data_IF_150633501599
#
_entry.id   IF_150633501599
#
_cell.length_a   1.000
_cell.length_b   1.000
_cell.length_c   1.000
_cell.angle_alpha   90.00
_cell.angle_beta   90.00
_cell.angle_gamma   90.00
#
_symmetry.space_group_name_H-M   'P 1'
#
loop_
_entity.id
_entity.type
_entity.pdbx_description
1 polymer ?
#
# COMPACT_ATOMS: atom_id res chain seq x y z
N UNK A 1 22.46 9.35 9.18
CA UNK A 1 22.13 8.30 9.84
C UNK A 1 20.65 7.83 9.40
N UNK A 2 20.38 7.10 9.07
CA UNK A 2 19.14 6.09 7.99
C UNK A 2 17.66 6.14 9.29
N UNK A 3 16.89 7.47 9.17
CA UNK A 3 15.93 7.65 9.81
C UNK A 3 14.86 7.09 9.72
N UNK A 4 15.29 5.64 9.87
CA UNK A 4 14.06 4.92 9.78
C UNK A 4 13.07 4.72 10.65
N UNK A 5 11.56 4.48 10.47
CA UNK A 5 10.57 4.36 11.63
C UNK A 5 11.18 3.20 12.28
N UNK A 6 10.60 2.94 13.64
CA UNK A 6 10.81 1.87 14.07
C UNK A 6 9.51 1.12 14.44
N UNK A 7 9.32 -0.22 14.71
CA UNK A 7 8.75 -0.98 14.81
C UNK A 7 6.71 -0.53 15.01
N UNK A 8 7.25 -0.07 16.22
CA UNK A 8 6.00 0.80 17.08
C UNK A 8 5.35 1.92 16.19
N UNK A 9 6.35 2.63 15.59
CA UNK A 9 6.22 4.09 14.83
C UNK A 9 5.27 3.67 13.27
N UNK A 10 5.89 2.18 12.77
CA UNK A 10 4.70 1.70 11.45
C UNK A 10 4.15 0.85 12.09
N UNK A 11 3.52 -0.09 13.29
CA UNK A 11 2.77 -0.26 13.64
C UNK A 11 1.44 1.05 13.98
N UNK A 12 1.86 1.59 14.57
CA UNK A 12 1.05 2.99 14.78
C UNK A 12 0.17 3.42 13.46
N UNK A 13 1.03 3.87 12.24
CA UNK A 13 0.61 4.16 11.14
C UNK A 13 -0.61 2.87 10.13
N UNK A 14 -0.06 1.84 10.40
CA UNK A 14 -0.56 0.97 10.25
C UNK A 14 -2.57 0.61 10.81
N UNK A 15 -2.38 0.78 12.10
CA UNK A 15 -3.34 1.30 13.19
C UNK A 15 -4.33 2.31 12.45
N UNK A 16 -3.29 3.30 12.47
CA UNK A 16 -4.37 4.60 11.82
C UNK A 16 -4.94 4.63 10.38
N UNK A 17 -4.07 3.60 9.77
CA UNK A 17 -5.40 3.54 8.22
C UNK A 17 -6.43 2.62 8.49
N UNK A 18 -6.15 1.16 9.74
CA UNK A 18 -7.02 0.20 9.72
C UNK A 18 -8.43 1.03 10.28
N UNK A 19 -8.09 1.79 11.45
CA UNK A 19 -9.02 2.57 11.94
C UNK A 19 -10.13 3.70 11.69
N UNK A 20 -9.07 4.21 10.25
CA UNK A 20 -9.82 5.17 9.63
C UNK A 20 -10.36 4.18 8.14
N UNK A 21 -10.23 3.29 7.87
CA UNK A 21 -10.91 2.74 6.82
C UNK A 21 -12.00 1.64 7.56
N UNK A 22 -12.06 1.49 8.47
CA UNK A 22 -12.82 0.25 9.17
C UNK A 22 -12.18 -1.30 9.36
N UNK A 23 -12.36 -1.19 8.02
CA UNK A 23 -11.99 -2.67 8.00
C UNK A 23 -11.15 -3.07 6.52
N UNK A 24 -9.64 -3.90 6.89
CA UNK A 24 -8.98 -4.21 5.34
C UNK A 24 -8.44 -5.33 5.25
N UNK A 25 -8.00 -6.10 3.98
CA UNK A 25 -7.64 -6.74 3.88
C UNK A 25 -6.30 -7.13 4.04
N UNK A 26 -5.21 -8.38 4.60
CA UNK A 26 -3.70 -8.00 4.20
C UNK A 26 -3.14 -7.14 3.07
N UNK A 27 -3.77 -7.89 2.09
CA UNK A 27 -3.11 -7.54 0.96
C UNK A 27 -3.36 -5.74 0.26
N UNK A 28 -4.68 -5.67 0.88
CA UNK A 28 -4.76 -4.35 0.68
C UNK A 28 -3.78 -3.12 1.41
N UNK A 29 -3.66 -3.00 3.04
CA UNK A 29 -3.06 -2.74 3.48
C UNK A 29 -1.40 -3.06 3.48
N UNK A 30 -1.15 -3.60 2.84
CA UNK A 30 0.24 -4.10 2.26
C UNK A 30 0.59 -2.63 1.13
N UNK A 31 -0.43 -2.97 0.12
CA UNK A 31 -0.29 -2.30 -1.35
C UNK A 31 -0.31 -0.76 -0.24
N UNK A 32 -1.54 -0.47 0.42
CA UNK A 32 -1.30 0.82 1.38
C UNK A 32 0.31 1.41 1.49
N UNK A 33 0.63 0.42 2.57
CA UNK A 33 2.53 0.58 3.22
C UNK A 33 3.11 0.94 1.97
N UNK A 34 3.25 0.06 0.83
CA UNK A 34 4.11 0.02 -0.78
C UNK A 34 3.68 1.65 -0.91
N UNK A 35 2.50 2.25 -1.15
CA UNK A 35 2.10 3.48 -1.82
C UNK A 35 2.85 4.66 -0.78
N UNK A 36 2.26 4.28 0.50
CA UNK A 36 2.78 5.19 1.27
C UNK A 36 4.51 5.93 1.40
N UNK A 37 5.50 4.07 1.41
CA UNK A 37 6.56 4.08 1.60
C UNK A 37 6.88 4.89 0.36
N UNK A 38 6.70 4.75 -0.85
CA UNK A 38 7.12 4.80 -2.25
C UNK A 38 6.66 6.25 -3.15
N UNK A 39 5.56 6.73 -2.50
CA UNK A 39 4.94 7.81 -3.25
C UNK A 39 4.89 9.37 -2.14
N UNK A 40 5.03 8.81 -1.43
CA UNK A 40 4.85 9.51 -0.19
C UNK A 40 6.45 9.87 0.52
N UNK A 41 6.75 8.75 0.19
CA UNK A 41 8.62 8.82 0.74
C UNK A 41 8.62 8.68 2.27
N UNK A 42 7.45 8.07 2.50
CA UNK A 42 7.29 7.43 4.50
C UNK A 42 8.70 6.63 4.31
N UNK A 43 9.62 7.07 5.72
CA UNK A 43 11.08 5.87 5.97
C UNK A 43 10.48 4.67 6.60
N UNK A 44 9.34 3.94 6.26
CA UNK A 44 8.45 2.84 6.58
C UNK A 44 9.63 1.74 6.80
N UNK A 45 10.40 1.69 5.66
CA UNK A 45 11.47 1.21 5.88
C UNK A 45 11.26 -0.65 5.35
N UNK A 46 10.21 -0.59 4.79
CA UNK A 46 9.93 -2.30 4.26
C UNK A 46 10.74 -2.26 2.99
N UNK A 47 11.09 -3.73 2.39
CA UNK A 47 11.85 -3.77 1.43
C UNK A 47 10.89 -4.63 0.60
N UNK A 48 10.13 -4.15 -0.21
CA UNK A 48 9.33 -4.56 -0.73
C UNK A 48 9.91 -5.10 -1.52
N UNK A 49 9.45 -6.78 -2.33
CA UNK A 49 9.63 -7.02 -4.00
C UNK A 49 8.36 -7.36 -4.85
N UNK A 50 8.60 -7.45 -5.87
CA UNK A 50 7.14 -7.63 -6.91
C UNK A 50 6.87 -8.88 -6.80
N UNK A 51 5.75 -9.70 -6.16
CA UNK A 51 5.52 -11.13 -5.92
C UNK A 51 3.82 -11.29 -7.01
N UNK A 52 3.13 -12.24 -6.67
CA UNK A 52 1.97 -12.65 -7.76
C UNK A 52 1.25 -11.63 -7.70
N UNK A 53 0.65 -10.67 -6.36
CA UNK A 53 -0.04 -9.79 -6.26
C UNK A 53 0.16 -8.46 -6.30
N UNK A 54 1.70 -8.41 -6.78
CA UNK A 54 2.14 -6.85 -6.71
C UNK A 54 2.96 -6.57 -5.86
N UNK A 55 3.52 -5.49 -5.20
CA UNK A 55 4.32 -5.32 -4.27
C UNK A 55 4.19 -6.58 -2.85
N UNK A 56 4.98 -6.49 -2.46
CA UNK A 56 4.93 -7.91 -1.05
C UNK A 56 6.37 -7.39 -0.14
N UNK A 57 5.95 -6.96 1.04
CA UNK A 57 6.97 -7.56 2.13
C UNK A 57 6.40 -7.58 3.31
N UNK A 58 7.28 -9.61 4.01
CA UNK A 58 6.86 -10.13 4.83
C UNK A 58 6.80 -9.44 6.24
N UNK A 59 7.35 -7.97 6.70
CA UNK A 59 7.69 -7.30 7.05
C UNK A 59 5.99 -6.86 7.56
N UNK A 60 5.66 -6.21 7.08
CA UNK A 60 4.22 -5.37 7.11
C UNK A 60 3.68 -6.68 7.44
N UNK A 61 3.17 -7.73 7.36
CA UNK A 61 2.09 -8.49 8.15
C UNK A 61 3.02 -9.06 9.70
N UNK A 62 4.53 -8.63 9.58
CA UNK A 62 4.97 -9.29 11.04
C UNK A 62 3.96 -8.04 11.98
N UNK A 63 4.45 -6.69 11.28
CA UNK A 63 4.06 -5.82 12.00
C UNK A 63 2.60 -5.47 12.78
N UNK A 64 1.50 -5.90 11.56
CA UNK A 64 0.20 -6.34 12.00
C UNK A 64 -0.02 -7.07 13.26
N UNK A 65 0.78 -8.51 12.95
CA UNK A 65 0.41 -9.12 13.71
C UNK A 65 0.94 -9.02 15.60
N UNK A 66 2.23 -8.27 15.67
CA UNK A 66 2.47 -7.67 16.79
C UNK A 66 1.72 -6.14 17.21
N UNK A 67 0.97 -5.69 16.34
CA UNK A 67 -0.26 -4.68 16.91
C UNK A 67 -1.62 -5.61 16.62
N UNK A 68 -1.19 -6.84 16.66
CA UNK A 68 -2.63 -7.51 16.98
C UNK A 68 -2.33 -8.43 18.78
N UNK A 69 -0.84 -8.87 18.61
CA UNK A 69 -0.72 -8.97 20.33
C UNK A 69 -1.25 -8.04 21.36
N UNK A 70 -0.51 -6.38 20.51
CA UNK A 70 -0.71 -5.54 21.49
C UNK A 70 -2.14 -5.41 21.36
N UNK A 71 -3.20 -5.81 20.77
CA UNK A 71 -4.34 -5.44 21.02
C UNK A 71 -4.64 -4.14 20.36
N UNK A 72 -3.91 -3.04 19.26
CA UNK A 72 -4.22 -1.97 18.90
C UNK A 72 -4.93 -2.68 17.37
N UNK A 73 -5.15 -4.19 16.54
CA UNK A 73 -5.69 -4.75 15.72
C UNK A 73 -5.81 -5.58 16.02
N UNK A 74 -7.56 -6.22 15.13
CA UNK A 74 -7.77 -8.01 15.53
C UNK A 74 -7.45 -8.07 13.88
N UNK A 75 -7.27 -9.37 13.84
CA UNK A 75 -7.70 -9.96 12.73
C UNK A 75 -8.64 -11.14 12.74
N UNK A 76 -9.14 -11.42 11.52
CA UNK A 76 -10.13 -12.40 11.39
C UNK A 76 -9.81 -13.14 10.19
N UNK A 77 -9.93 -14.60 10.05
CA UNK A 77 -10.00 -15.07 8.86
C UNK A 77 -11.26 -15.90 8.85
N UNK A 78 -11.80 -15.54 7.17
CA UNK A 78 -13.10 -15.52 6.69
C UNK A 78 -13.10 -16.70 5.30
N UNK A 79 -14.03 -17.76 5.47
CA UNK A 79 -13.99 -18.64 4.06
C UNK A 79 -14.98 -17.72 3.28
N UNK A 80 -14.37 -17.34 2.10
CA UNK A 80 -15.59 -17.11 0.73
C UNK A 80 -16.11 -18.17 0.46
N UNK A 81 -15.37 -19.25 0.55
CA UNK A 81 -15.94 -20.67 0.00
C UNK A 81 -15.22 -21.73 0.28
N UNK A 82 -15.44 -22.79 0.10
CA UNK A 82 -14.08 -24.31 0.30
C UNK A 82 -13.03 -24.08 0.49
N UNK A 83 -12.96 -23.37 -1.34
CA UNK A 83 -11.58 -23.65 -1.34
C UNK A 83 -11.09 -22.09 -1.53
N UNK A 84 -11.60 -20.81 -0.67
CA UNK A 84 -11.27 -19.55 -0.93
C UNK A 84 -11.17 -18.79 -0.09
N UNK A 85 -10.46 -18.46 1.02
CA UNK A 85 -9.87 -17.62 2.33
C UNK A 85 -9.75 -16.15 2.05
N UNK A 86 -9.94 -15.10 2.98
CA UNK A 86 -9.25 -13.90 3.38
C UNK A 86 -9.16 -13.98 4.92
N UNK A 87 -8.28 -12.80 5.30
CA UNK A 87 -7.94 -12.07 6.51
C UNK A 87 -9.04 -10.97 6.34
N UNK A 88 -9.59 -10.48 7.53
CA UNK A 88 -9.84 -8.89 7.95
C UNK A 88 -9.30 -8.48 8.79
N UNK A 89 -8.62 -7.57 8.74
CA UNK A 89 -7.95 -6.72 9.65
C UNK A 89 -8.43 -5.53 10.23
N UNK A 90 -9.51 -5.34 11.89
CA UNK A 90 -10.42 -4.12 11.84
C UNK A 90 -9.24 -3.71 13.59
N UNK A 91 -9.90 -2.61 13.92
CA UNK A 91 -9.17 -1.74 14.85
C UNK A 91 -9.82 -2.60 16.24
N UNK A 92 -8.88 -2.40 17.06
CA UNK A 92 -9.36 -3.09 18.12
C UNK A 92 -9.48 -2.26 19.64
N UNK A 93 -9.56 -3.05 20.75
CA UNK A 93 -10.22 -1.98 21.96
C UNK A 93 -8.78 -0.87 21.86
N UNK A 94 -7.33 -1.59 21.99
CA UNK A 94 -6.29 -0.54 21.72
C UNK A 94 -5.46 0.24 20.72
N UNK A 95 -6.39 -0.07 19.89
CA UNK A 95 -6.31 0.96 18.62
C UNK A 95 -5.97 2.64 18.97
N UNK A 96 -6.88 3.23 19.55
CA UNK A 96 -6.66 4.56 20.30
C UNK A 96 -6.02 4.69 21.36
N UNK A 97 -5.59 3.95 21.64
CA UNK A 97 -4.04 4.06 22.89
C UNK A 97 -3.05 4.08 22.17
N UNK A 98 -2.56 3.28 20.80
CA UNK A 98 -0.95 3.29 20.05
C UNK A 98 -1.17 4.47 19.48
N UNK A 99 -2.23 4.90 19.12
CA UNK A 99 -2.64 6.12 17.78
C UNK A 99 -1.90 7.34 18.44
N UNK A 100 -2.98 7.53 20.39
CA UNK A 100 -2.46 8.41 21.01
C UNK A 100 -0.83 8.55 21.06
N UNK A 101 -0.07 6.98 21.74
CA UNK A 101 0.73 6.94 22.30
C UNK A 101 2.39 7.77 20.97
N UNK A 102 1.55 7.64 19.56
CA UNK A 102 2.65 7.73 18.33
C UNK A 102 1.78 8.62 17.68
N UNK A 103 1.46 9.82 18.49
CA UNK A 103 0.44 11.45 17.83
C UNK A 103 1.74 12.04 17.15
N UNK A 104 3.26 12.15 17.68
CA UNK A 104 4.02 13.18 16.88
C UNK A 104 3.90 12.36 16.36
N UNK A 105 4.21 11.21 15.61
CA UNK A 105 4.92 10.37 14.48
C UNK A 105 3.65 10.61 13.03
N UNK A 106 2.48 10.10 13.75
CA UNK A 106 1.38 10.41 13.20
C UNK A 106 0.68 11.61 12.53
N UNK A 107 1.19 12.93 13.40
CA UNK A 107 1.45 14.18 13.02
C UNK A 107 2.51 14.58 11.67
N UNK A 108 3.29 14.06 12.03
CA UNK A 108 4.09 14.19 11.21
C UNK A 108 3.74 14.05 9.87
N UNK A 109 3.18 12.83 9.46
CA UNK A 109 2.87 12.47 8.63
C UNK A 109 1.20 12.05 8.02
N UNK A 110 0.71 12.91 8.73
CA UNK A 110 -0.60 12.95 8.50
C UNK A 110 -1.18 13.25 7.19
N UNK A 111 -0.81 13.89 6.56
CA UNK A 111 -0.91 14.21 4.92
C UNK A 111 -0.87 13.54 3.87
N UNK A 112 0.44 12.26 4.22
CA UNK A 112 0.26 10.87 3.52
C UNK A 112 -0.53 9.97 3.50
N UNK A 113 -0.70 9.85 5.30
CA UNK A 113 -1.84 8.81 5.10
C UNK A 113 -3.20 9.12 5.16
N UNK A 114 -3.37 10.78 4.97
CA UNK A 114 -4.82 11.22 4.43
C UNK A 114 -4.92 11.03 2.86
N UNK A 115 -3.96 11.50 2.28
CA UNK A 115 -3.06 11.25 1.02
C UNK A 115 -3.85 9.48 0.50
N UNK A 116 -3.02 8.56 0.81
CA UNK A 116 -3.47 7.34 0.91
C UNK A 116 -4.83 6.81 0.99
N UNK A 117 -5.60 7.03 2.10
CA UNK A 117 -7.12 6.94 2.31
C UNK A 117 -8.00 7.22 1.31
N UNK A 118 -7.79 9.22 0.94
CA UNK A 118 -8.52 9.57 0.43
C UNK A 118 -8.16 9.16 -1.71
N UNK A 119 -7.06 8.58 -2.06
CA UNK A 119 -6.55 8.61 -3.41
C UNK A 119 -7.04 7.07 -3.19
N UNK A 120 -6.55 6.19 -2.24
CA UNK A 120 -7.08 4.71 -2.77
C UNK A 120 -8.00 3.61 -1.63
N UNK A 121 -8.33 4.38 -0.57
CA UNK A 121 -9.30 3.63 0.34
C UNK A 121 -10.64 3.46 -0.21
N UNK A 122 -11.15 3.87 -1.34
CA UNK A 122 -12.26 3.26 -2.01
C UNK A 122 -11.79 2.12 -3.24
N UNK A 123 -10.74 1.80 -3.06
CA UNK A 123 -10.42 0.98 -4.53
C UNK A 123 -10.63 -0.36 -4.37
N UNK A 124 -11.31 -1.50 -5.05
CA UNK A 124 -11.47 -2.19 -5.15
C UNK A 124 -10.20 -3.78 -5.28
N UNK A 125 -10.35 -4.63 -4.77
CA UNK A 125 -8.93 -5.28 -4.52
C UNK A 125 -8.18 -5.57 -6.20
N UNK A 126 -9.11 -5.73 -7.50
CA UNK A 126 -8.80 -5.76 -8.43
C UNK A 126 -7.70 -4.41 -8.76
N UNK A 127 -8.43 -3.48 -8.72
CA UNK A 127 -7.75 -1.97 -8.74
C UNK A 127 -6.80 -2.37 -8.28
N UNK A 128 -6.88 -2.30 -6.75
CA UNK A 128 -5.69 -2.53 -5.76
C UNK A 128 -4.71 -3.41 -6.33
N UNK A 129 -4.61 -4.49 -7.30
CA UNK A 129 -3.51 -5.59 -7.43
C UNK A 129 -2.83 -4.65 -8.96
N UNK A 130 -3.46 -3.74 -9.99
CA UNK A 130 -3.44 -2.90 -10.66
C UNK A 130 -2.26 -1.72 -10.28
N UNK A 131 -2.72 -0.85 -9.22
CA UNK A 131 -2.38 0.32 -8.82
C UNK A 131 -0.60 0.34 -8.77
N UNK A 132 -0.26 -0.80 -7.61
CA UNK A 132 0.72 -0.58 -6.38
C UNK A 132 2.05 -1.36 -7.99
N UNK A 133 1.37 -2.21 -8.89
CA UNK A 133 2.50 -2.77 -9.96
C UNK A 133 2.42 -1.65 -10.79
N UNK A 134 1.88 -0.86 -11.11
CA UNK A 134 2.44 0.05 -12.39
C UNK A 134 3.08 1.04 -11.36
N UNK A 135 3.10 1.69 -10.27
CA UNK A 135 3.63 2.77 -9.20
C UNK A 135 5.32 1.86 -9.51
N UNK A 136 5.45 0.38 -9.34
CA UNK A 136 6.71 -0.30 -9.06
C UNK A 136 7.21 -0.28 -10.34
N UNK A 137 6.58 -0.77 -11.20
CA UNK A 137 7.50 -0.78 -12.89
C UNK A 137 8.04 0.46 -12.95
N UNK A 138 7.11 1.96 -12.56
CA UNK A 138 7.37 3.50 -12.97
C UNK A 138 8.71 3.71 -12.25
N UNK A 139 8.77 3.25 -10.54
CA UNK A 139 9.77 3.25 -9.83
C UNK A 139 11.42 2.40 -10.32
N UNK A 140 10.68 1.33 -10.70
CA UNK A 140 12.04 0.46 -11.26
C UNK A 140 13.00 1.27 -12.64
N UNK A 141 12.30 1.67 -13.59
CA UNK A 141 12.69 2.63 -14.53
C UNK A 141 13.53 4.02 -13.91
N UNK A 142 12.85 4.15 -13.04
CA UNK A 142 13.29 5.42 -12.87
C UNK A 142 14.65 5.26 -11.83
N UNK A 143 14.97 4.64 -11.10
CA UNK A 143 16.17 4.39 -10.14
C UNK A 143 17.15 3.46 -11.53
N UNK A 144 16.59 2.85 -12.88
CA UNK A 144 17.82 2.82 -14.05
C UNK A 144 17.76 4.56 -14.70
N UNK A 145 17.48 5.08 -14.11
CA UNK A 145 17.45 6.50 -14.33
C UNK A 145 17.04 6.92 -15.76
N UNK A 146 15.86 5.85 -16.40
CA UNK A 146 14.71 6.35 -17.78
C UNK A 146 13.42 6.39 -17.26
N UNK A 147 12.97 7.64 -17.32
CA UNK A 147 11.65 7.24 -17.14
C UNK A 147 11.15 6.92 -18.36
N UNK A 148 9.86 5.78 -18.03
CA UNK A 148 9.10 4.92 -19.02
C UNK A 148 7.91 5.70 -19.47
N UNK A 149 8.29 5.85 -20.93
CA UNK A 149 7.00 6.40 -21.37
C UNK A 149 5.43 5.40 -21.50
N UNK A 150 4.66 6.03 -21.00
CA UNK A 150 3.40 5.65 -20.49
C UNK A 150 3.06 4.58 -21.41
N UNK A 151 2.93 4.34 -22.40
CA UNK A 151 3.05 3.42 -23.46
C UNK A 151 3.60 2.22 -23.20
N UNK A 152 5.44 1.96 -22.76
CA UNK A 152 5.51 0.88 -22.28
C UNK A 152 5.46 0.30 -21.01
N UNK A 153 4.96 1.44 -19.45
CA UNK A 153 4.62 1.13 -18.69
C UNK A 153 3.53 0.37 -19.00
N UNK A 154 2.69 0.73 -19.95
CA UNK A 154 1.55 -0.57 -19.99
C UNK A 154 1.56 -1.60 -20.60
N UNK A 155 2.38 -2.04 -21.37
CA UNK A 155 2.75 -3.16 -21.93
C UNK A 155 3.52 -4.01 -20.95
N UNK A 156 4.32 -3.41 -19.90
CA UNK A 156 5.16 -4.05 -19.07
C UNK A 156 4.40 -4.83 -18.06
N UNK A 157 3.18 -3.65 -17.47
CA UNK A 157 1.96 -4.03 -16.51
C UNK A 157 0.89 -5.02 -17.44
N UNK A 158 1.08 -4.99 -18.51
CA UNK A 158 0.03 -5.87 -18.91
C UNK A 158 0.64 -7.66 -19.14
N UNK A 159 2.00 -7.73 -19.25
CA UNK A 159 2.87 -8.56 -19.33
C UNK A 159 2.40 -9.73 -17.86
N UNK A 160 2.62 -8.53 -16.96
CA UNK A 160 2.86 -9.00 -15.37
C UNK A 160 1.44 -9.63 -15.28
N UNK A 161 0.50 -8.85 -15.74
CA UNK A 161 -1.21 -8.78 -15.25
C UNK A 161 -2.13 -8.83 -16.63
N UNK A 162 -2.08 -10.26 -17.45
CA UNK A 162 -2.34 -10.48 -18.45
C UNK A 162 -4.10 -10.55 -18.23
N UNK A 163 -4.52 -10.60 -17.34
CA UNK A 163 -6.10 -10.39 -17.26
C UNK A 163 -6.64 -8.71 -16.99
N UNK A 164 -6.11 -8.13 -17.13
CA UNK A 164 -6.15 -6.69 -17.47
C UNK A 164 -6.07 -6.38 -19.07
N UNK A 165 -6.94 -5.86 -19.12
CA UNK A 165 -6.99 -5.50 -20.79
C UNK A 165 -6.01 -4.37 -21.05
N UNK A 166 -5.33 -3.91 -22.30
CA UNK A 166 -4.43 -2.66 -22.10
C UNK A 166 -5.27 -1.46 -22.06
N UNK A 167 -6.19 -1.36 -22.48
CA UNK A 167 -7.02 -0.54 -22.52
C UNK A 167 -7.59 0.14 -20.92
N UNK A 168 -7.57 -0.78 -20.00
CA UNK A 168 -8.27 -0.46 -18.62
C UNK A 168 -6.91 -0.50 -17.77
N UNK A 169 -5.78 -1.17 -18.14
CA UNK A 169 -4.23 -0.64 -17.58
C UNK A 169 -3.92 0.95 -18.24
N UNK A 170 -3.89 1.25 -19.20
CA UNK A 170 -3.74 2.65 -20.19
C UNK A 170 -4.78 3.67 -19.12
N UNK A 171 -5.77 3.62 -18.95
CA UNK A 171 -6.88 4.69 -18.36
C UNK A 171 -6.27 4.82 -17.18
N UNK A 172 -5.62 3.38 -16.02
CA UNK A 172 -5.64 3.45 -14.36
C UNK A 172 -4.01 4.42 -14.50
N UNK A 173 -3.47 4.03 -15.74
CA UNK A 173 -1.53 4.73 -15.81
C UNK A 173 -1.41 6.26 -15.99
N UNK A 174 -2.82 6.66 -16.87
CA UNK A 174 -3.60 7.75 -16.86
C UNK A 174 -3.63 8.68 -15.80
N UNK A 175 -4.90 7.92 -15.39
CA UNK A 175 -5.16 8.84 -13.90
C UNK A 175 -4.15 8.73 -12.65
N UNK A 176 -3.09 8.07 -13.04
CA UNK A 176 -2.33 7.77 -11.60
C UNK A 176 -1.63 9.16 -12.25
N UNK A 177 -0.94 9.24 -13.21
CA UNK A 177 -0.41 10.20 -13.81
C UNK A 177 -0.74 11.45 -13.39
N UNK A 178 -2.42 12.10 -13.48
CA UNK A 178 -2.70 13.16 -13.41
C UNK A 178 -2.98 13.49 -12.19
N UNK A 179 -2.95 12.19 -11.15
CA UNK A 179 -2.46 12.11 -9.98
C UNK A 179 -1.45 12.63 -9.36
N UNK A 180 -0.50 13.06 -10.12
CA UNK A 180 1.25 12.89 -10.03
C UNK A 180 1.91 11.63 -8.84
N UNK A 181 0.83 10.21 -9.25
CA UNK A 181 1.34 9.04 -8.54
C UNK A 181 2.97 8.76 -9.06
N UNK A 182 2.83 8.60 -10.32
CA UNK A 182 3.62 8.18 -11.28
C UNK A 182 4.58 8.99 -12.03
N UNK A 183 5.98 8.82 -12.08
CA UNK A 183 7.25 9.86 -13.26
C UNK A 183 6.75 9.75 -14.08
N UNK A 184 6.53 8.82 -15.09
CA UNK A 184 6.23 8.50 -16.50
C UNK A 184 5.66 9.61 -17.11
N UNK A 185 6.41 10.68 -17.66
CA UNK A 185 5.83 11.96 -18.59
C UNK A 185 6.13 13.41 -17.52
N UNK A 186 6.59 13.17 -16.32
CA UNK A 186 6.88 14.58 -15.86
C UNK A 186 8.33 15.10 -16.64
N UNK A 187 7.65 15.54 -18.03
CA UNK A 187 8.39 16.52 -18.52
C UNK A 187 8.31 18.14 -17.76
#
# INVERSE_FOLDING_TARGET
>A
MDERLNFVQRMAILTELVQRLGEVGRTNLMKLAYLLQTVKQIPLGYRFQLYLYGPYDPQVLSDVSLAEVWGALQEEYYAYSLNAYGYKIRPAKGAADLVNEERETLDSYREAIEWAIREFGSYNALQMDLIPTLVWIDREFAQLGEPVALSHLVEVAHALKPHFSKRDIESMAQELQRKGVLLANRK
#
